data_IF_806232809726
#
_entry.id   IF_806232809726
#
_cell.length_a   1.000
_cell.length_b   1.000
_cell.length_c   1.000
_cell.angle_alpha   90.00
_cell.angle_beta   90.00
_cell.angle_gamma   90.00
#
_symmetry.space_group_name_H-M   'P 1'
#
loop_
_entity.id
_entity.type
_entity.pdbx_description
1 polymer ?
#
# COMPACT_ATOMS: atom_id res chain seq x y z
N UNK A 1 -25.34 -23.59 13.84
CA UNK A 1 -26.12 -22.24 13.22
C UNK A 1 -26.23 -21.84 11.70
N UNK A 2 -27.33 -21.43 11.69
CA UNK A 2 -28.19 -21.73 10.29
C UNK A 2 -27.17 -20.47 10.26
N UNK A 3 -26.39 -20.25 9.23
CA UNK A 3 -25.43 -19.04 8.04
C UNK A 3 -26.58 -18.33 7.48
N UNK A 4 -25.98 -17.05 7.73
CA UNK A 4 -26.89 -15.74 7.26
C UNK A 4 -27.44 -16.33 5.58
N UNK A 5 -26.28 -16.77 4.71
CA UNK A 5 -26.32 -16.53 3.73
C UNK A 5 -25.69 -18.13 3.31
N UNK A 6 -26.10 -18.84 2.27
CA UNK A 6 -25.34 -19.97 1.57
C UNK A 6 -24.08 -19.15 1.49
N UNK A 7 -22.92 -20.49 1.47
CA UNK A 7 -21.62 -20.51 1.67
C UNK A 7 -21.15 -19.77 0.54
N UNK A 8 -21.47 -19.90 -0.84
CA UNK A 8 -21.55 -19.74 -2.45
C UNK A 8 -21.54 -18.13 -2.13
N UNK A 9 -22.97 -17.55 -2.13
CA UNK A 9 -23.57 -16.26 -2.20
C UNK A 9 -22.41 -15.68 -1.04
N UNK A 10 -22.14 -16.08 0.41
CA UNK A 10 -21.11 -15.25 1.24
C UNK A 10 -19.86 -15.09 0.69
N UNK A 11 -19.25 -16.20 -0.24
CA UNK A 11 -17.80 -16.05 -1.16
C UNK A 11 -18.01 -14.62 -1.84
N UNK A 12 -19.02 -14.81 -3.10
CA UNK A 12 -19.29 -13.49 -4.07
C UNK A 12 -19.23 -12.24 -3.08
N UNK A 13 -20.52 -12.05 -2.10
CA UNK A 13 -20.30 -10.54 -1.02
C UNK A 13 -19.04 -10.54 -0.78
N UNK A 14 -18.14 -11.54 -0.35
CA UNK A 14 -16.40 -10.80 0.58
C UNK A 14 -15.90 -10.70 -0.49
N UNK A 15 -15.82 -11.05 -1.84
CA UNK A 15 -14.96 -10.92 -3.24
C UNK A 15 -15.80 -9.35 -4.13
N UNK A 16 -16.73 -8.85 -3.39
CA UNK A 16 -17.09 -7.23 -3.76
C UNK A 16 -16.04 -6.28 -2.67
N UNK A 17 -15.39 -6.72 -1.52
CA UNK A 17 -14.54 -5.91 -0.98
C UNK A 17 -13.36 -5.57 -1.55
N UNK A 18 -13.00 -6.45 -1.64
CA UNK A 18 -11.34 -6.05 -3.22
C UNK A 18 -11.75 -5.79 -4.38
N UNK A 19 -12.78 -6.24 -4.99
CA UNK A 19 -13.22 -5.29 -6.05
C UNK A 19 -13.52 -3.91 -6.12
N UNK A 20 -14.42 -3.50 -5.47
CA UNK A 20 -14.71 -2.11 -5.04
C UNK A 20 -13.29 -1.12 -4.79
N UNK A 21 -12.75 -1.89 -3.73
CA UNK A 21 -11.61 -1.56 -3.57
C UNK A 21 -10.42 -1.15 -4.68
N UNK A 22 -9.94 -2.29 -5.55
CA UNK A 22 -9.36 -1.87 -6.71
C UNK A 22 -10.24 -1.13 -8.07
N UNK A 23 -11.40 -0.49 -7.76
CA UNK A 23 -12.21 0.49 -8.82
C UNK A 23 -11.59 1.86 -8.12
N UNK A 24 -11.52 1.42 -6.48
CA UNK A 24 -11.38 2.56 -5.88
C UNK A 24 -9.90 3.10 -6.35
N UNK A 25 -8.90 2.30 -6.21
CA UNK A 25 -7.48 3.05 -6.03
C UNK A 25 -7.36 3.23 -7.64
N UNK A 26 -8.09 2.84 -8.62
CA UNK A 26 -7.60 3.66 -9.90
C UNK A 26 -8.64 4.91 -9.81
N UNK A 27 -9.61 5.53 -9.24
CA UNK A 27 -10.16 6.68 -8.95
C UNK A 27 -9.29 7.37 -8.05
N UNK A 28 -8.55 6.83 -7.11
CA UNK A 28 -7.54 7.44 -6.12
C UNK A 28 -6.63 7.91 -7.11
N UNK A 29 -6.22 7.07 -8.51
CA UNK A 29 -4.71 7.30 -9.22
C UNK A 29 -5.43 8.36 -9.74
N UNK A 30 -6.75 8.54 -10.35
CA UNK A 30 -7.02 9.69 -11.26
C UNK A 30 -6.83 10.61 -10.74
N UNK A 31 -7.25 10.76 -9.09
CA UNK A 31 -7.77 12.03 -7.87
C UNK A 31 -6.00 12.82 -7.88
N UNK A 32 -5.04 11.82 -8.41
CA UNK A 32 -3.77 12.18 -8.00
C UNK A 32 -3.32 12.94 -9.52
N UNK A 33 -3.77 11.71 -9.94
CA UNK A 33 -3.36 12.82 -11.73
C UNK A 33 -3.45 14.14 -12.00
N UNK A 34 -4.52 14.39 -11.51
CA UNK A 34 -5.24 15.39 -11.74
C UNK A 34 -4.81 16.68 -10.94
N UNK A 35 -4.21 16.52 -9.29
CA UNK A 35 -3.52 17.40 -8.92
C UNK A 35 -1.97 17.30 -9.11
N UNK A 36 -1.57 16.17 -9.80
CA UNK A 36 -0.33 16.68 -10.29
C UNK A 36 0.27 17.13 -11.35
N UNK A 37 -1.06 16.57 -11.97
CA UNK A 37 -0.56 17.25 -13.42
C UNK A 37 -1.77 17.83 -14.26
N UNK A 38 -2.79 18.83 -13.89
CA UNK A 38 -3.69 19.39 -13.92
C UNK A 38 -4.30 19.80 -15.30
N UNK A 39 -3.16 20.58 -16.32
CA UNK A 39 -3.01 20.57 -17.10
C UNK A 39 -2.40 19.55 -18.70
N UNK A 40 -2.30 18.15 -17.87
CA UNK A 40 -1.97 17.12 -19.24
C UNK A 40 -2.90 16.37 -19.12
N UNK A 41 -4.12 16.13 -20.16
CA UNK A 41 -4.87 15.56 -20.15
C UNK A 41 -4.59 13.84 -20.74
N UNK A 42 -3.52 13.86 -21.23
CA UNK A 42 -2.59 12.72 -21.94
C UNK A 42 -2.20 11.44 -20.38
N UNK A 43 -1.34 12.50 -19.61
CA UNK A 43 -0.68 12.12 -18.27
C UNK A 43 -1.56 11.35 -17.59
N UNK A 44 -3.21 12.37 -17.36
CA UNK A 44 -3.79 11.77 -16.79
C UNK A 44 -4.88 10.07 -16.97
N UNK A 45 -4.86 10.27 -18.59
CA UNK A 45 -5.78 8.99 -19.26
C UNK A 45 -4.32 7.93 -19.19
N UNK A 46 -3.00 8.13 -19.22
CA UNK A 46 -2.49 7.04 -18.96
C UNK A 46 -1.94 6.60 -17.31
N UNK A 47 -2.18 7.02 -16.77
CA UNK A 47 -2.09 7.21 -15.15
C UNK A 47 -3.33 6.08 -14.77
N UNK A 48 -4.71 6.34 -15.69
CA UNK A 48 -5.78 5.75 -15.29
C UNK A 48 -5.51 4.36 -15.95
N UNK A 49 -5.16 4.46 -17.46
CA UNK A 49 -5.00 3.07 -17.96
C UNK A 49 -4.11 2.95 -17.36
N UNK A 50 -2.84 2.64 -16.93
CA UNK A 50 -1.75 1.95 -16.19
C UNK A 50 -2.53 1.04 -14.75
N UNK A 51 -3.20 2.09 -14.06
CA UNK A 51 -3.79 1.56 -12.72
C UNK A 51 -5.12 0.63 -13.20
N UNK A 52 -5.64 0.49 -13.92
CA UNK A 52 -6.49 -0.10 -14.08
C UNK A 52 -5.97 -1.58 -14.76
N UNK A 53 -5.10 -1.60 -15.80
CA UNK A 53 -4.44 -2.73 -16.44
C UNK A 53 -3.03 -3.13 -15.66
N UNK A 54 -2.55 -2.88 -14.41
CA UNK A 54 -2.13 -3.33 -13.47
C UNK A 54 -2.40 -4.52 -13.26
N UNK A 55 -1.38 -6.06 -13.51
CA UNK A 55 -1.86 -6.68 -12.86
C UNK A 55 -2.36 -7.25 -11.65
N UNK A 56 -1.45 -6.57 -10.80
CA UNK A 56 -1.41 -6.42 -8.98
C UNK A 56 -2.85 -6.05 -9.01
N UNK A 57 -3.21 -4.73 -9.55
CA UNK A 57 -4.72 -4.14 -9.08
C UNK A 57 -6.01 -5.54 -9.70
N UNK A 58 -5.87 -6.21 -10.87
CA UNK A 58 -6.52 -7.05 -11.94
C UNK A 58 -6.64 -8.44 -10.50
N UNK A 59 -5.47 -8.96 -10.31
CA UNK A 59 -5.86 -9.91 -9.87
C UNK A 59 -5.95 -10.05 -7.89
N UNK A 60 -5.82 -8.66 -7.44
CA UNK A 60 -5.76 -8.50 -6.23
C UNK A 60 -7.26 -7.71 -5.62
N UNK A 61 -7.94 -7.86 -6.88
CA UNK A 61 -9.70 -7.25 -7.21
C UNK A 61 -9.86 -8.40 -6.56
N UNK A 62 -9.55 -9.64 -6.99
CA UNK A 62 -10.39 -10.93 -6.81
C UNK A 62 -10.06 -11.41 -5.68
N UNK A 63 -8.88 -11.40 -5.32
CA UNK A 63 -8.64 -12.15 -3.75
C UNK A 63 -9.51 -11.62 -2.76
N UNK A 64 -10.04 -12.45 -1.84
CA UNK A 64 -10.15 -12.13 -0.68
C UNK A 64 -9.41 -12.27 0.23
N UNK A 65 -8.72 -10.90 0.54
CA UNK A 65 -7.56 -10.69 1.48
C UNK A 65 -8.00 -8.75 1.79
N UNK A 66 -7.53 -8.42 2.76
CA UNK A 66 -7.42 -7.27 3.34
C UNK A 66 -6.45 -6.45 2.71
N UNK A 67 -5.53 -6.81 1.84
CA UNK A 67 -4.45 -5.86 1.17
C UNK A 67 -5.54 -4.83 0.26
N UNK A 68 -6.30 -5.36 -0.47
CA UNK A 68 -6.71 -4.33 -1.66
C UNK A 68 -7.35 -2.99 -0.54
N UNK A 69 -8.19 -3.24 0.50
CA UNK A 69 -9.33 -2.57 1.01
C UNK A 69 -8.22 -1.59 2.07
N UNK A 70 -6.68 -2.45 2.36
CA UNK A 70 -5.44 -1.63 3.08
C UNK A 70 -5.25 -0.71 2.13
N UNK A 71 -4.66 -0.58 0.62
CA UNK A 71 -3.99 -0.13 -0.60
C UNK A 71 -4.87 1.23 -0.55
N UNK A 72 -6.27 1.01 -0.53
CA UNK A 72 -7.38 1.94 -0.69
C UNK A 72 -7.56 2.85 0.06
N UNK A 73 -7.49 2.51 1.43
CA UNK A 73 -7.37 3.20 2.42
C UNK A 73 -6.24 4.15 2.72
N UNK A 74 -5.34 3.79 2.70
CA UNK A 74 -3.93 4.22 2.46
C UNK A 74 -3.40 5.57 1.76
N UNK A 75 -4.27 4.96 0.30
CA UNK A 75 -4.40 5.64 -1.11
C UNK A 75 -5.42 6.99 -0.55
N UNK A 76 -6.43 6.49 0.14
CA UNK A 76 -7.16 8.07 0.47
C UNK A 76 -6.42 8.99 1.51
N UNK A 77 -5.79 8.12 2.30
CA UNK A 77 -4.93 8.75 3.17
C UNK A 77 -3.57 10.12 2.62
N UNK A 78 -3.42 9.36 1.69
CA UNK A 78 -2.60 10.22 1.09
C UNK A 78 -2.97 11.12 0.11
N UNK A 79 -4.17 10.73 -1.01
CA UNK A 79 -4.22 12.55 -1.41
C UNK A 79 -4.88 13.02 -0.49
N UNK A 80 -5.79 12.65 0.79
CA UNK A 80 -5.84 13.98 1.85
C UNK A 80 -4.43 14.65 2.10
N UNK A 81 -3.84 14.20 2.13
CA UNK A 81 -2.28 14.13 2.66
C UNK A 81 -1.67 15.62 1.75
N UNK A 82 -1.59 15.20 0.28
CA UNK A 82 -1.33 15.75 -0.76
C UNK A 82 -1.94 17.00 -1.12
N UNK A 83 -3.72 16.94 -0.70
CA UNK A 83 -4.38 18.02 -1.11
C UNK A 83 -4.02 19.19 0.64
N UNK A 84 -4.23 18.49 1.72
CA UNK A 84 -3.41 19.73 2.52
C UNK A 84 -1.98 20.14 1.98
N UNK A 85 -1.26 19.83 1.42
CA UNK A 85 0.08 20.43 1.09
C UNK A 85 -0.01 21.18 -0.29
N UNK A 86 -0.82 21.01 -1.02
CA UNK A 86 -1.31 21.62 -2.35
C UNK A 86 -2.26 23.29 -2.14
N UNK A 87 -3.21 22.82 -0.88
CA UNK A 87 -4.45 24.00 -0.49
C UNK A 87 -3.57 25.01 0.42
N UNK A 88 -3.77 26.56 0.40
CA UNK A 88 -3.36 27.46 1.17
C UNK A 88 -4.27 27.29 2.38
N UNK A 89 -5.46 26.96 2.44
CA UNK A 89 -6.49 26.60 3.08
C UNK A 89 -7.14 25.35 3.37
N UNK A 90 -7.04 24.69 4.47
CA UNK A 90 -7.58 23.43 4.70
C UNK A 90 -8.68 23.45 5.77
N UNK A 91 -9.55 22.50 5.66
CA UNK A 91 -10.81 22.51 6.67
C UNK A 91 -10.21 21.60 7.82
N UNK A 92 -10.53 22.21 9.46
CA UNK A 92 -10.84 20.78 10.55
C UNK A 92 -11.13 19.29 9.88
N UNK A 93 -12.19 19.59 9.26
CA UNK A 93 -12.63 18.52 8.79
C UNK A 93 -11.99 17.27 8.03
N UNK A 94 -10.99 18.01 7.07
CA UNK A 94 -10.01 16.98 6.53
C UNK A 94 -9.16 16.71 6.90
N UNK A 95 -8.76 17.01 7.91
CA UNK A 95 -7.83 16.00 9.43
C UNK A 95 -8.90 15.29 9.78
N UNK A 96 -9.82 15.20 10.63
CA UNK A 96 -10.58 13.86 10.71
C UNK A 96 -11.05 13.09 9.81
N UNK A 97 -10.95 13.59 8.48
CA UNK A 97 -11.05 12.54 7.30
C UNK A 97 -9.74 11.72 7.38
N UNK A 98 -9.26 12.17 7.21
CA UNK A 98 -7.43 11.52 7.38
C UNK A 98 -7.61 10.91 8.60
N UNK A 99 -7.84 10.95 10.12
CA UNK A 99 -7.80 10.72 11.10
C UNK A 99 -8.59 8.95 10.99
N UNK A 100 -9.69 9.42 10.31
CA UNK A 100 -10.49 8.56 9.89
C UNK A 100 -9.92 7.19 9.08
N UNK A 101 -9.49 7.52 8.35
CA UNK A 101 -8.79 7.39 6.97
C UNK A 101 -7.41 6.06 7.48
N UNK A 102 -6.42 6.82 8.20
CA UNK A 102 -5.46 6.50 9.21
C UNK A 102 -6.06 4.88 10.02
N UNK A 103 -6.82 5.92 10.66
CA UNK A 103 -7.38 4.57 12.23
C UNK A 103 -8.35 3.40 11.19
N UNK A 104 -9.27 2.85 9.91
CA UNK A 104 -9.92 2.26 9.50
C UNK A 104 -8.82 1.57 8.54
N UNK A 105 -7.31 1.74 8.03
CA UNK A 105 -6.46 1.68 7.63
C UNK A 105 -5.60 0.53 8.58
N UNK A 106 -5.01 1.37 9.60
CA UNK A 106 -4.64 0.11 10.66
C UNK A 106 -5.01 -0.84 11.24
N UNK A 107 -6.73 -0.77 11.76
CA UNK A 107 -7.17 -1.57 11.75
C UNK A 107 -7.77 -2.76 10.97
N UNK A 108 -7.65 -2.39 9.48
CA UNK A 108 -7.57 -3.42 8.08
C UNK A 108 -6.37 -4.22 8.34
N UNK A 109 -5.04 -3.57 8.33
CA UNK A 109 -3.53 -4.25 8.25
C UNK A 109 -2.65 -3.31 9.10
N UNK A 110 -1.73 -4.06 9.53
CA UNK A 110 -0.97 -3.10 10.86
C UNK A 110 0.42 -2.54 10.12
N UNK A 111 0.68 -3.13 8.98
CA UNK A 111 1.51 -2.29 8.26
C UNK A 111 1.37 -1.58 7.61
N UNK A 112 0.12 -0.89 7.43
CA UNK A 112 -0.13 1.07 7.45
C UNK A 112 0.61 1.53 8.69
N UNK A 113 1.12 1.31 9.82
CA UNK A 113 1.63 1.96 10.64
C UNK A 113 2.55 2.69 10.30
N UNK A 114 3.44 1.98 9.34
CA UNK A 114 4.87 1.88 8.62
C UNK A 114 4.65 3.66 7.96
N UNK A 115 3.52 4.04 7.17
CA UNK A 115 3.20 5.33 6.87
C UNK A 115 2.79 6.44 7.62
N UNK A 116 2.54 6.28 8.97
CA UNK A 116 2.03 7.62 9.68
C UNK A 116 3.22 8.39 9.86
N UNK A 117 4.22 8.05 10.18
CA UNK A 117 5.39 8.96 10.43
C UNK A 117 5.73 10.10 9.17
N UNK A 118 5.41 9.04 7.85
CA UNK A 118 5.73 9.79 6.74
C UNK A 118 4.94 11.25 6.72
N UNK A 119 3.18 10.56 6.40
CA UNK A 119 2.11 11.74 6.86
C UNK A 119 2.13 12.74 8.14
N UNK A 120 2.57 12.10 9.26
CA UNK A 120 3.02 12.92 10.89
C UNK A 120 4.08 13.84 9.91
N UNK A 121 4.85 13.39 9.56
CA UNK A 121 6.13 14.35 9.28
C UNK A 121 6.11 15.59 8.27
N UNK A 122 5.13 15.30 7.21
CA UNK A 122 5.31 16.81 6.34
C UNK A 122 3.82 17.03 7.28
N UNK A 123 2.89 16.76 7.47
CA UNK A 123 1.52 17.66 8.28
C UNK A 123 2.52 18.47 9.23
N UNK A 124 3.38 18.06 10.19
CA UNK A 124 4.33 18.97 11.03
C UNK A 124 4.79 20.16 10.33
N UNK A 125 5.43 19.51 9.47
CA UNK A 125 6.72 20.87 8.62
C UNK A 125 5.33 21.57 7.52
N UNK A 126 4.40 21.18 7.04
CA UNK A 126 3.86 21.72 6.18
C UNK A 126 2.69 23.08 7.65
N UNK A 127 2.05 22.37 8.63
CA UNK A 127 1.91 23.67 9.49
C UNK A 127 2.76 24.52 10.26
N UNK A 128 3.73 23.94 10.82
CA UNK A 128 4.84 24.82 11.21
C UNK A 128 5.63 25.93 10.42
N UNK A 129 5.55 25.48 9.36
CA UNK A 129 6.51 25.97 8.09
C UNK A 129 5.72 27.55 7.15
N UNK A 130 4.55 26.54 7.25
CA UNK A 130 3.46 27.48 6.13
C UNK A 130 1.94 28.22 6.90
N UNK A 131 1.80 27.61 8.06
CA UNK A 131 0.49 28.39 8.47
C UNK A 131 1.01 29.29 9.65
N UNK A 132 0.24 30.15 9.46
CA UNK A 132 0.41 30.92 10.96
C UNK A 132 -0.48 30.66 11.95
N UNK A 133 -0.76 29.14 12.53
CA UNK A 133 -1.53 29.05 13.38
C UNK A 133 -0.44 28.85 14.61
N UNK A 134 -1.28 29.30 15.95
CA UNK A 134 -0.55 29.02 16.78
C UNK A 134 -0.43 28.03 17.32
N UNK A 135 0.16 27.40 18.89
CA UNK A 135 1.00 26.29 19.15
C UNK A 135 -0.47 25.21 19.43
N UNK A 136 -1.50 25.98 20.17
CA UNK A 136 -2.48 25.26 20.47
C UNK A 136 -3.79 24.64 19.33
N UNK A 137 -3.15 25.72 18.24
CA UNK A 137 -4.13 25.46 16.88
C UNK A 137 -3.52 23.99 16.45
N UNK A 138 -2.22 23.74 16.74
CA UNK A 138 -1.25 23.18 16.09
C UNK A 138 -1.56 21.48 16.90
N UNK A 139 -1.47 21.70 18.33
CA UNK A 139 -1.64 20.25 19.15
C UNK A 139 -3.24 20.05 18.67
N UNK A 140 -4.11 21.27 18.77
CA UNK A 140 -6.10 20.67 18.46
C UNK A 140 -5.89 19.96 17.87
N UNK A 141 -5.21 20.53 16.22
CA UNK A 141 -5.35 19.16 14.53
C UNK A 141 -4.73 17.85 15.04
N UNK A 142 -3.45 17.85 15.06
CA UNK A 142 -3.00 16.83 15.33
C UNK A 142 -3.09 15.71 16.64
N UNK A 143 -3.91 16.55 17.78
CA UNK A 143 -4.35 15.79 18.84
C UNK A 143 -5.65 15.02 18.17
N UNK A 144 -6.47 15.90 17.61
CA UNK A 144 -8.11 15.49 17.19
C UNK A 144 -7.89 14.10 16.07
N UNK A 145 -6.66 14.53 15.83
CA UNK A 145 -6.24 13.08 14.34
C UNK A 145 -5.62 12.03 14.89
N UNK A 146 -4.86 12.44 16.09
CA UNK A 146 -4.91 10.88 16.84
C UNK A 146 -5.46 10.68 17.79
N UNK A 147 -6.70 11.42 18.24
CA UNK A 147 -7.66 10.78 19.30
C UNK A 147 -8.92 10.01 18.36
N UNK A 148 -9.06 10.26 16.62
CA UNK A 148 -9.89 9.59 15.97
C UNK A 148 -9.03 8.47 15.43
N UNK A 149 -7.61 8.43 15.23
CA UNK A 149 -6.97 6.91 15.00
C UNK A 149 -7.18 5.89 15.80
N UNK A 150 -7.39 6.66 17.11
CA UNK A 150 -7.50 5.72 18.43
C UNK A 150 -8.42 5.03 18.84
N UNK A 151 -9.81 5.76 18.42
CA UNK A 151 -10.88 5.38 18.71
C UNK A 151 -11.18 4.61 17.73
N UNK A 152 -10.92 4.50 16.33
CA UNK A 152 -11.02 3.88 15.71
C UNK A 152 -10.06 2.59 15.99
N UNK A 153 -9.20 2.48 15.98
CA UNK A 153 -8.18 1.36 15.64
C UNK A 153 -7.72 0.73 17.63
N UNK A 154 -7.74 2.13 18.42
CA UNK A 154 -7.13 1.59 19.43
C UNK A 154 -7.12 0.18 20.25
N UNK A 155 -8.75 0.09 20.35
CA UNK A 155 -9.01 -1.03 21.23
C UNK A 155 -8.47 -2.43 20.27
N UNK A 156 -8.36 -2.58 19.23
CA UNK A 156 -7.98 -3.76 18.77
C UNK A 156 -6.57 -3.98 19.26
N UNK A 157 -5.88 -3.10 19.35
CA UNK A 157 -4.33 -2.97 19.59
C UNK A 157 -4.41 -2.99 21.20
N UNK A 158 -5.32 -2.66 22.16
CA UNK A 158 -5.37 -2.80 23.05
C UNK A 158 -5.63 -4.22 23.60
N UNK A 159 -6.75 -5.13 22.94
CA UNK A 159 -7.28 -6.58 23.08
C UNK A 159 -6.19 -7.11 22.61
N UNK A 160 -4.73 -6.93 21.81
CA UNK A 160 -4.04 -7.92 21.66
C UNK A 160 -2.86 -7.96 22.15
N UNK A 161 -2.83 -6.27 23.39
CA UNK A 161 -1.87 -6.42 24.56
C UNK A 161 -2.03 -7.36 25.43
N UNK A 162 -3.49 -7.06 25.90
CA UNK A 162 -4.05 -7.58 27.00
C UNK A 162 -4.10 -9.35 26.98
N UNK A 163 -3.99 -9.57 25.72
CA UNK A 163 -4.66 -11.15 25.04
C UNK A 163 -3.15 -11.95 24.98
N UNK A 164 -2.11 -11.01 24.15
CA UNK A 164 -0.81 -11.51 23.18
C UNK A 164 0.17 -11.43 24.25
N UNK A 165 0.15 -9.93 25.25
CA UNK A 165 1.67 -9.22 26.12
C UNK A 165 1.86 -8.29 24.63
N UNK A 166 1.64 -8.33 23.80
CA UNK A 166 2.01 -7.85 22.34
C UNK A 166 0.98 -6.72 21.80
N UNK A 167 0.83 -6.44 21.63
CA UNK A 167 -0.01 -5.07 20.65
C UNK A 167 -0.44 -5.31 19.16
N UNK A 168 1.17 -5.69 18.29
CA UNK A 168 1.24 -6.12 17.05
C UNK A 168 1.34 -7.60 17.10
N UNK A 169 0.81 -8.49 18.02
CA UNK A 169 0.80 -9.83 17.88
C UNK A 169 0.41 -10.39 16.35
N UNK A 170 1.28 -10.92 15.84
CA UNK A 170 1.08 -11.38 14.54
C UNK A 170 1.09 -12.70 13.86
N UNK A 171 0.78 -13.34 13.18
CA UNK A 171 1.42 -14.84 12.70
C UNK A 171 2.96 -15.05 12.04
N UNK A 172 4.04 -14.05 12.57
CA UNK A 172 5.13 -14.21 12.25
C UNK A 172 6.01 -13.97 13.56
N UNK A 173 5.40 -13.54 14.87
CA UNK A 173 6.05 -13.83 15.96
C UNK A 173 6.14 -15.45 16.78
N UNK A 174 6.99 -15.60 16.88
CA UNK A 174 7.45 -17.10 17.21
C UNK A 174 7.13 -17.11 18.96
N UNK A 175 6.85 -16.22 19.54
CA UNK A 175 6.61 -16.05 20.90
C UNK A 175 4.97 -16.41 20.91
N UNK A 176 4.22 -16.34 19.64
CA UNK A 176 3.02 -16.48 19.46
C UNK A 176 2.52 -18.14 19.14
N UNK A 177 3.09 -18.24 18.00
CA UNK A 177 3.47 -19.44 17.28
C UNK A 177 4.01 -20.34 17.67
N UNK A 178 4.77 -20.94 18.92
CA UNK A 178 5.39 -21.63 19.12
C UNK A 178 6.71 -22.15 18.23
N UNK A 179 6.78 -21.57 16.66
CA UNK A 179 7.83 -21.77 16.44
C UNK A 179 8.57 -21.39 15.43
N UNK A 180 9.99 -20.78 15.06
CA UNK A 180 10.56 -19.91 14.09
C UNK A 180 10.12 -20.44 12.57
N UNK A 181 9.82 -19.67 11.77
CA UNK A 181 9.99 -19.89 10.22
C UNK A 181 11.41 -19.26 9.82
N UNK A 182 11.53 -20.09 8.95
CA UNK A 182 12.65 -20.10 8.06
C UNK A 182 12.21 -20.47 6.74
N UNK A 183 13.22 -19.70 5.38
CA UNK A 183 13.06 -20.42 4.50
C UNK A 183 14.83 -20.26 3.32
N UNK A 184 14.50 -21.35 2.49
CA UNK A 184 15.89 -21.74 1.56
C UNK A 184 15.81 -20.78 0.78
N UNK A 185 16.62 -20.33 -0.05
CA UNK A 185 17.93 -20.46 0.21
C UNK A 185 18.61 -19.35 1.31
N UNK A 186 17.92 -18.55 2.31
CA UNK A 186 18.24 -17.58 3.35
C UNK A 186 17.31 -16.39 3.23
N UNK A 187 16.13 -16.35 3.90
CA UNK A 187 15.42 -15.03 4.26
C UNK A 187 16.07 -14.19 4.48
N UNK A 188 15.64 -13.05 4.41
CA UNK A 188 16.52 -11.46 4.63
C UNK A 188 17.85 -11.68 4.78
N UNK A 189 18.83 -12.72 4.21
CA UNK A 189 20.29 -12.61 3.56
C UNK A 189 20.63 -10.94 2.64
N UNK A 190 21.84 -10.76 3.00
CA UNK A 190 22.25 -9.56 1.64
C UNK A 190 22.51 -10.24 0.49
N UNK A 191 22.52 -11.32 0.20
CA UNK A 191 21.97 -12.14 -1.23
C UNK A 191 20.74 -12.08 -1.51
N UNK A 192 19.61 -11.81 -0.28
CA UNK A 192 18.41 -11.82 -0.87
C UNK A 192 17.58 -11.01 -1.59
N UNK A 193 18.21 -9.80 -0.83
CA UNK A 193 18.10 -8.33 -1.09
C UNK A 193 18.85 -7.40 -1.89
N UNK A 194 20.27 -8.53 -2.49
CA UNK A 194 21.02 -7.85 -4.23
C UNK A 194 20.78 -8.97 -4.84
N UNK A 195 20.01 -9.73 -5.31
CA UNK A 195 19.99 -10.79 -6.38
C UNK A 195 18.76 -10.55 -7.04
N UNK A 196 18.60 -9.97 -8.57
CA UNK A 196 17.58 -10.35 -9.41
C UNK A 196 17.33 -10.82 -10.48
N UNK A 197 16.59 -11.93 -10.99
CA UNK A 197 16.67 -12.13 -12.18
C UNK A 197 16.24 -13.46 -12.18
N UNK A 198 15.77 -14.20 -11.01
CA UNK A 198 15.47 -16.05 -11.08
C UNK A 198 13.67 -15.71 -12.02
N UNK A 199 13.16 -14.59 -11.56
CA UNK A 199 11.67 -14.21 -12.08
C UNK A 199 11.46 -14.97 -13.37
N UNK A 200 12.37 -14.77 -14.20
CA UNK A 200 12.44 -15.29 -15.69
C UNK A 200 12.72 -16.68 -15.95
N UNK A 201 13.38 -17.23 -14.93
CA UNK A 201 13.40 -19.37 -15.02
C UNK A 201 12.46 -19.24 -14.25
N UNK A 202 12.06 -18.93 -12.99
CA UNK A 202 11.09 -19.68 -12.10
C UNK A 202 10.05 -18.33 -11.87
N UNK A 203 9.63 -18.29 -12.76
CA UNK A 203 8.23 -16.79 -12.13
C UNK A 203 7.59 -16.77 -11.26
N UNK A 204 6.98 -18.19 -10.79
CA UNK A 204 6.59 -19.00 -9.74
C UNK A 204 7.72 -18.95 -8.60
N UNK A 205 7.01 -18.41 -7.55
CA UNK A 205 7.51 -18.11 -5.83
C UNK A 205 8.68 -17.77 -6.02
N UNK A 206 9.09 -16.93 -7.01
CA UNK A 206 10.59 -16.19 -7.46
C UNK A 206 11.10 -15.40 -6.29
N UNK A 207 10.68 -14.89 -5.49
CA UNK A 207 10.32 -14.38 -3.97
C UNK A 207 10.64 -15.22 -2.96
N UNK A 208 11.00 -15.99 -2.94
CA UNK A 208 11.73 -16.84 -2.41
C UNK A 208 13.34 -16.95 -2.39
N UNK A 209 13.41 -16.47 -3.67
CA UNK A 209 15.17 -16.35 -4.19
C UNK A 209 15.31 -14.83 -3.96
N UNK A 210 14.75 -13.70 -4.37
CA UNK A 210 14.97 -12.20 -3.92
C UNK A 210 14.17 -11.59 -3.51
N UNK A 211 14.06 -10.59 -2.68
CA UNK A 211 13.10 -9.62 -2.68
C UNK A 211 12.78 -8.91 -4.16
N UNK A 212 13.68 -8.38 -4.96
CA UNK A 212 13.32 -7.91 -6.16
C UNK A 212 12.57 -8.96 -6.91
N UNK A 213 12.87 -10.10 -7.26
CA UNK A 213 11.91 -11.06 -8.12
C UNK A 213 10.79 -11.31 -6.81
N UNK A 214 10.42 -10.68 -5.84
CA UNK A 214 9.04 -11.23 -5.01
C UNK A 214 8.30 -10.07 -5.74
N UNK A 215 8.81 -8.73 -5.28
CA UNK A 215 8.55 -7.42 -5.86
C UNK A 215 7.99 -7.29 -7.56
N UNK A 216 8.85 -7.89 -8.26
CA UNK A 216 8.45 -8.04 -10.31
C UNK A 216 7.20 -8.79 -10.21
N UNK A 217 7.59 -10.48 -9.51
CA UNK A 217 6.54 -11.40 -9.76
C UNK A 217 5.11 -10.75 -9.31
N UNK A 218 5.01 -10.45 -8.32
CA UNK A 218 3.67 -10.15 -7.83
C UNK A 218 3.06 -8.25 -8.11
N UNK A 219 3.94 -7.78 -8.69
CA UNK A 219 3.66 -6.18 -9.51
C UNK A 219 3.31 -6.64 -10.78
N UNK A 220 3.62 -7.88 -11.93
CA UNK A 220 3.66 -7.80 -12.92
C UNK A 220 2.75 -9.04 -13.04
N UNK A 221 2.24 -9.53 -12.52
CA UNK A 221 1.57 -11.10 -12.63
C UNK A 221 1.35 -11.67 -10.55
N UNK A 222 0.25 -12.77 -10.71
CA UNK A 222 0.29 -13.72 -9.51
C UNK A 222 1.65 -14.61 -9.55
N UNK A 223 2.43 -14.08 -8.93
CA UNK A 223 3.73 -14.35 -8.04
C UNK A 223 3.74 -15.96 -7.49
N UNK A 224 2.27 -15.97 -6.53
CA UNK A 224 2.42 -16.68 -5.36
C UNK A 224 1.19 -17.64 -5.36
N UNK A 225 0.33 -17.83 -6.61
CA UNK A 225 -0.94 -18.31 -6.71
C UNK A 225 -1.73 -17.87 -5.79
N UNK A 226 -1.87 -16.72 -5.54
CA UNK A 226 -3.06 -15.55 -4.84
C UNK A 226 -2.83 -16.80 -2.90
N UNK A 227 -1.56 -16.83 -2.85
CA UNK A 227 -1.20 -17.34 -1.74
C UNK A 227 -1.36 -18.98 -1.26
N UNK A 228 -1.70 -19.83 -2.33
CA UNK A 228 -2.00 -21.00 -2.03
C UNK A 228 -0.71 -21.79 -2.39
N UNK A 229 -0.50 -23.03 -1.71
CA UNK A 229 0.69 -23.64 -1.35
C UNK A 229 1.26 -24.36 -2.51
N UNK A 230 0.35 -24.50 -3.24
CA UNK A 230 0.51 -25.51 -4.59
C UNK A 230 -0.14 -25.02 -5.90
N UNK A 231 0.39 -25.65 -7.20
CA UNK A 231 -0.39 -25.71 -8.05
C UNK A 231 -1.49 -26.04 -8.43
N UNK A 232 -1.95 -26.91 -8.15
CA UNK A 232 -3.72 -27.52 -8.06
C UNK A 232 -4.42 -26.78 -7.30
N UNK A 233 -4.48 -26.07 -6.27
CA UNK A 233 -5.11 -25.15 -5.38
C UNK A 233 -5.12 -23.37 -6.48
N UNK A 234 -4.15 -23.40 -7.08
CA UNK A 234 -4.23 -21.56 -7.94
C UNK A 234 -5.00 -21.44 -8.77
N UNK A 235 -5.29 -19.96 -8.37
CA UNK A 235 -6.55 -19.62 -9.04
C UNK A 235 -6.67 -20.10 -10.71
N UNK A 236 -7.79 -19.58 -11.38
CA UNK A 236 -7.65 -20.26 -13.24
C UNK A 236 -6.78 -19.50 -14.23
N UNK A 237 -6.05 -18.31 -14.21
CA UNK A 237 -5.30 -17.69 -14.60
C UNK A 237 -4.98 -18.49 -16.14
N UNK A 238 -4.38 -17.63 -16.84
CA UNK A 238 -3.47 -17.62 -17.74
C UNK A 238 -2.19 -17.79 -17.76
N UNK A 239 -1.18 -18.90 -17.25
CA UNK A 239 -0.16 -18.93 -16.79
C UNK A 239 1.14 -18.95 -17.91
N UNK A 240 0.70 -19.24 -18.96
CA UNK A 240 1.69 -19.46 -20.35
C UNK A 240 1.47 -17.58 -20.69
N UNK A 241 0.60 -17.27 -20.96
CA UNK A 241 0.58 -15.41 -20.65
C UNK A 241 0.60 -14.75 -19.96
N UNK A 242 0.75 -15.13 -18.72
CA UNK A 242 1.65 -14.25 -17.57
C UNK A 242 2.58 -14.42 -17.37
N UNK A 243 3.25 -16.07 -17.57
CA UNK A 243 4.56 -15.85 -17.38
C UNK A 243 5.79 -14.95 -18.26
N UNK A 244 4.85 -15.17 -19.98
CA UNK A 244 5.34 -13.81 -20.81
C UNK A 244 4.92 -12.48 -20.70
N UNK A 245 3.78 -12.47 -19.78
CA UNK A 245 4.29 -10.70 -19.46
C UNK A 245 5.55 -10.72 -18.84
N UNK A 246 5.90 -11.21 -17.63
CA UNK A 246 7.29 -10.88 -17.10
C UNK A 246 8.01 -10.53 -17.69
N UNK A 247 8.56 -10.93 -19.21
CA UNK A 247 9.26 -10.84 -19.95
C UNK A 247 9.74 -9.22 -20.33
N UNK A 248 8.20 -9.09 -20.97
CA UNK A 248 7.21 -7.98 -21.67
C UNK A 248 7.15 -6.67 -20.25
N UNK A 249 7.27 -6.94 -19.09
CA UNK A 249 7.26 -5.68 -17.99
C UNK A 249 8.49 -5.33 -17.96
N UNK A 250 9.77 -5.93 -18.46
CA UNK A 250 11.06 -5.33 -18.23
C UNK A 250 10.90 -3.59 -18.79
N UNK A 251 11.00 -3.43 -19.76
CA UNK A 251 10.47 -2.18 -20.42
C UNK A 251 9.96 -1.25 -19.67
N UNK A 252 8.81 -1.42 -18.56
CA UNK A 252 7.79 -0.87 -17.92
C UNK A 252 7.93 -0.56 -16.82
N UNK A 253 9.00 -1.17 -16.15
CA UNK A 253 9.43 -1.45 -14.66
C UNK A 253 11.07 -0.77 -15.21
N UNK A 254 11.59 -0.36 -16.12
CA UNK A 254 12.66 0.36 -16.38
C UNK A 254 12.04 1.87 -16.29
N UNK A 255 11.32 2.27 -17.11
CA UNK A 255 10.06 3.39 -17.19
C UNK A 255 9.76 3.99 -16.10
N UNK A 256 9.20 3.09 -14.70
CA UNK A 256 8.84 3.37 -13.68
C UNK A 256 9.96 3.66 -12.89
N UNK A 257 11.07 3.04 -13.26
CA UNK A 257 12.17 3.08 -12.29
C UNK A 257 13.02 4.67 -12.88
N UNK A 258 13.10 4.77 -13.57
CA UNK A 258 13.56 6.36 -14.52
C UNK A 258 12.16 7.62 -14.20
N UNK A 259 11.51 7.25 -13.50
CA UNK A 259 10.26 7.99 -13.26
C UNK A 259 10.27 8.07 -11.97
N UNK A 260 10.51 7.46 -11.17
CA UNK A 260 10.73 7.81 -9.31
C UNK A 260 11.92 8.30 -9.30
N UNK A 261 13.60 7.90 -10.13
CA UNK A 261 15.15 8.75 -10.29
C UNK A 261 14.43 9.93 -10.28
N UNK A 262 13.84 9.95 -11.72
CA UNK A 262 14.01 11.62 -12.21
C UNK A 262 12.68 12.44 -11.01
N UNK A 263 12.02 12.09 -10.01
CA UNK A 263 11.16 12.19 -9.30
C UNK A 263 12.23 12.84 -8.22
N UNK A 264 12.95 12.18 -7.95
CA UNK A 264 13.91 12.04 -6.81
C UNK A 264 14.88 13.15 -7.26
N UNK A 265 15.63 13.26 -8.45
CA UNK A 265 16.06 14.28 -8.98
C UNK A 265 15.70 16.00 -8.54
N UNK A 266 14.07 16.06 -9.26
CA UNK A 266 13.68 17.03 -9.58
C UNK A 266 13.05 17.86 -8.31
N UNK A 267 13.02 16.73 -7.09
CA UNK A 267 12.73 17.23 -5.38
C UNK A 267 14.05 17.83 -4.98
N UNK A 268 15.26 17.10 -5.26
CA UNK A 268 16.26 17.10 -4.59
C UNK A 268 16.59 18.88 -5.17
N UNK A 269 16.30 19.13 -6.57
CA UNK A 269 17.01 20.36 -7.25
C UNK A 269 15.64 21.41 -6.92
N UNK A 270 14.75 21.32 -6.99
CA UNK A 270 13.20 22.38 -6.24
C UNK A 270 13.10 22.61 -5.08
N UNK A 271 13.03 21.52 -4.33
CA UNK A 271 13.13 21.68 -2.95
C UNK A 271 10.72 21.42 -3.16
N UNK A 272 10.65 20.61 -3.31
CA UNK A 272 8.84 20.81 -3.80
C UNK A 272 8.32 19.68 -2.68
N UNK A 273 7.30 20.38 -2.38
CA UNK A 273 6.78 19.79 -1.04
C UNK A 273 5.84 18.62 -1.28
N UNK A 274 4.92 18.87 -2.38
CA UNK A 274 4.49 17.66 -3.35
C UNK A 274 5.54 15.98 -3.22
N UNK A 275 6.58 16.67 -3.80
CA UNK A 275 7.67 15.44 -4.05
C UNK A 275 8.18 14.94 -3.42
N UNK A 276 8.42 15.58 -2.10
CA UNK A 276 8.78 15.07 -0.70
C UNK A 276 7.99 14.05 -0.07
N UNK A 277 6.41 13.89 0.13
CA UNK A 277 5.26 13.23 0.24
C UNK A 277 5.22 12.04 -0.68
N UNK A 278 5.71 11.76 -2.82
CA UNK A 278 5.63 10.89 -2.78
C UNK A 278 6.62 10.11 -2.79
N UNK A 279 8.24 10.47 -2.61
CA UNK A 279 9.19 9.85 -2.45
C UNK A 279 9.28 8.80 -1.32
N UNK A 280 8.59 9.75 0.13
CA UNK A 280 8.54 9.37 1.02
C UNK A 280 7.61 8.11 1.29
N UNK A 281 6.45 8.61 0.95
CA UNK A 281 5.28 7.14 0.27
C UNK A 281 6.26 5.99 -0.03
N UNK A 282 6.65 6.13 -1.78
CA UNK A 282 7.39 5.00 -2.17
C UNK A 282 8.43 4.68 -1.12
N UNK A 283 9.12 5.13 -0.54
CA UNK A 283 10.24 4.87 0.70
C UNK A 283 9.62 3.73 1.35
N UNK A 284 8.58 4.38 2.14
CA UNK A 284 8.17 3.57 2.89
C UNK A 284 7.06 2.43 2.16
N UNK A 285 6.36 2.71 1.39
CA UNK A 285 5.95 0.83 0.52
C UNK A 285 7.24 0.32 0.28
N UNK A 286 8.38 0.38 -0.30
CA UNK A 286 9.26 0.27 -0.27
C UNK A 286 10.01 -0.81 1.04
N UNK A 287 10.13 0.01 2.01
CA UNK A 287 10.54 -0.39 3.82
C UNK A 287 9.36 -1.11 4.11
N UNK A 288 8.05 -1.45 3.90
CA UNK A 288 7.06 -1.80 4.68
C UNK A 288 7.34 -3.76 3.90
N UNK A 289 7.72 -3.51 2.49
CA UNK A 289 7.99 -4.75 2.00
C UNK A 289 9.10 -5.82 2.11
N UNK A 290 10.08 -4.63 3.27
CA UNK A 290 11.24 -5.48 4.01
C UNK A 290 10.89 -6.29 5.01
#
# INVERSE_FOLDING_TARGET
>A
ASYILPPETANYSIRLIPFVSGIGQICLAYAASRMLFPKNSVRQMITIAISAILPMNIYMSHYISNESLSALLMGFSLILTIRILMRNSVTFLTFIFLGVSLGLSLLTKFTSFLFMPVIFLVLIYQIVCNSKHSAGEILKILGSMLLVIFLISGWFYIRDWVLFGNPMAANWDPSIIGYGWWQDPGFHTKQYFLSFGSVFKYPYFSGFYSFFDAIYSTLWGDGYYGGRPGFEERAPWNYEYMSTVYFLAVPASLAFLLGVWRMAWDMIKNLNRSWFLLLGSVFVVGFAMI
#
